data_IF_262829406124
#
_entry.id   IF_262829406124
#
_cell.length_a   1.000
_cell.length_b   1.000
_cell.length_c   1.000
_cell.angle_alpha   90.00
_cell.angle_beta   90.00
_cell.angle_gamma   90.00
#
_symmetry.space_group_name_H-M   'P 1'
#
loop_
_entity.id
_entity.type
_entity.pdbx_description
1 polymer ?
#
# COMPACT_ATOMS: atom_id res chain seq x y z
N UNK A 1 24.35 -29.95 -2.93
CA UNK A 1 23.63 -28.86 -3.19
C UNK A 1 22.83 -29.01 -2.95
N UNK A 2 22.19 -27.84 -2.17
CA UNK A 2 20.79 -28.71 -1.45
C UNK A 2 19.97 -27.19 -2.59
N UNK A 3 19.14 -28.19 -3.42
CA UNK A 3 18.15 -27.29 -3.90
C UNK A 3 16.90 -27.15 -3.54
N UNK A 4 16.93 -25.73 -2.80
CA UNK A 4 15.92 -25.06 -1.83
C UNK A 4 14.83 -25.00 -3.60
N UNK A 5 13.90 -26.03 -3.45
CA UNK A 5 12.36 -25.51 -4.61
C UNK A 5 11.87 -24.56 -3.94
N UNK A 6 12.66 -23.26 -4.86
CA UNK A 6 11.30 -22.21 -4.28
C UNK A 6 10.22 -21.91 -5.53
N UNK A 7 8.98 -22.46 -5.33
CA UNK A 7 7.88 -22.23 -6.05
C UNK A 7 7.35 -20.56 -6.06
N UNK A 8 7.92 -19.54 -6.55
CA UNK A 8 6.72 -18.51 -6.63
C UNK A 8 5.35 -18.36 -7.18
N UNK A 9 4.43 -17.98 -6.18
CA UNK A 9 3.24 -17.77 -6.18
C UNK A 9 2.39 -16.93 -7.10
N UNK A 10 3.35 -15.74 -7.20
CA UNK A 10 2.86 -14.64 -7.16
C UNK A 10 3.21 -13.19 -6.77
N UNK A 11 3.22 -12.16 -7.30
CA UNK A 11 3.54 -10.67 -7.29
C UNK A 11 2.37 -9.98 -7.25
N UNK A 12 1.59 -9.07 -6.42
CA UNK A 12 0.41 -8.41 -6.70
C UNK A 12 0.46 -6.99 -6.07
N UNK A 13 0.49 -6.32 -7.04
CA UNK A 13 0.67 -4.60 -6.62
C UNK A 13 -0.13 -4.52 -5.39
N UNK A 14 0.31 -3.64 -4.69
CA UNK A 14 -0.69 -3.17 -3.93
C UNK A 14 -1.20 -1.71 -3.54
N UNK A 15 -2.17 -0.99 -3.17
CA UNK A 15 -3.56 -0.41 -3.31
C UNK A 15 -2.74 0.59 -2.68
N UNK A 16 -2.90 1.93 -2.53
CA UNK A 16 -3.27 3.17 -1.90
C UNK A 16 -4.07 3.51 -1.60
N UNK A 17 -4.94 3.43 -0.50
CA UNK A 17 -6.19 3.85 -0.24
C UNK A 17 -6.02 5.15 1.27
N UNK A 18 -7.00 5.66 0.81
CA UNK A 18 -7.02 7.06 1.78
C UNK A 18 -8.80 7.13 2.41
N UNK A 19 -9.19 7.81 3.66
CA UNK A 19 -10.62 7.85 4.06
C UNK A 19 -11.26 8.63 3.09
N UNK A 20 -12.86 8.38 3.21
CA UNK A 20 -13.74 9.37 2.49
C UNK A 20 -13.87 10.43 2.92
N UNK A 21 -13.33 11.28 4.22
CA UNK A 21 -13.03 12.31 4.60
C UNK A 21 -11.92 13.12 3.97
N UNK A 22 -10.91 12.47 3.68
CA UNK A 22 -9.80 13.41 3.15
C UNK A 22 -10.25 14.07 2.11
N UNK A 23 -10.22 15.39 1.31
CA UNK A 23 -10.31 16.29 0.77
C UNK A 23 -9.72 16.14 -0.64
N UNK A 24 -9.49 15.19 -0.80
CA UNK A 24 -8.97 14.42 -2.21
C UNK A 24 -9.19 13.45 -2.83
N UNK A 25 -9.86 13.44 -4.11
CA UNK A 25 -10.10 12.41 -5.58
C UNK A 25 -9.34 11.48 -5.99
N UNK A 26 -7.78 12.34 -5.87
CA UNK A 26 -6.85 11.40 -6.79
C UNK A 26 -5.58 11.36 -6.37
N UNK A 27 -4.18 10.72 -6.85
CA UNK A 27 -3.24 10.70 -5.94
C UNK A 27 -2.32 12.49 -6.59
N UNK A 28 -2.52 13.17 -7.38
CA UNK A 28 -1.91 14.11 -7.59
C UNK A 28 -2.50 15.26 -6.38
N UNK A 29 -4.10 15.38 -6.52
CA UNK A 29 -4.89 16.38 -5.20
C UNK A 29 -4.03 15.91 -3.97
N UNK A 30 -4.08 14.81 -4.01
CA UNK A 30 -3.15 14.16 -3.00
C UNK A 30 -1.70 14.41 -2.12
N UNK A 31 -1.16 14.55 -2.85
CA UNK A 31 0.28 15.47 -3.15
C UNK A 31 0.49 16.66 -2.83
N UNK A 32 -0.58 17.37 -3.69
CA UNK A 32 -0.97 18.71 -3.35
C UNK A 32 -1.16 19.36 -1.69
N UNK A 33 -2.11 18.67 -1.15
CA UNK A 33 -3.05 18.57 0.03
C UNK A 33 -1.55 18.14 0.78
N UNK A 34 -0.75 17.29 0.65
CA UNK A 34 0.09 16.54 1.98
C UNK A 34 0.97 17.94 1.80
N UNK A 35 1.51 18.53 0.64
CA UNK A 35 2.29 19.59 0.65
C UNK A 35 2.51 20.34 1.40
N UNK A 36 0.67 21.15 1.09
CA UNK A 36 -0.04 22.08 2.15
C UNK A 36 -0.04 21.82 3.51
N UNK A 37 -0.19 20.83 3.79
CA UNK A 37 0.03 20.00 5.39
C UNK A 37 1.06 19.16 5.43
N UNK A 38 1.98 19.69 5.97
CA UNK A 38 3.20 18.96 6.26
C UNK A 38 3.01 18.50 7.77
N UNK A 39 3.29 17.19 7.20
CA UNK A 39 3.47 16.32 9.03
C UNK A 39 1.90 16.17 9.78
N UNK A 40 0.97 16.55 9.22
CA UNK A 40 -0.80 16.21 9.70
C UNK A 40 -1.10 15.28 9.23
N UNK A 41 -0.51 14.72 8.05
CA UNK A 41 -1.28 13.11 7.60
C UNK A 41 -0.87 12.39 8.62
N UNK A 42 -1.71 11.22 9.01
CA UNK A 42 -1.23 10.03 9.61
C UNK A 42 -1.04 8.54 8.42
N UNK A 43 -0.33 7.73 8.26
CA UNK A 43 -0.05 6.67 7.41
C UNK A 43 -0.26 5.41 8.24
N UNK A 44 -0.93 4.83 8.26
CA UNK A 44 -0.85 3.45 8.80
C UNK A 44 -0.05 2.46 8.14
N UNK A 45 0.64 1.59 8.78
CA UNK A 45 1.59 0.69 8.15
C UNK A 45 1.55 -0.80 8.83
N UNK A 46 1.75 -1.53 8.77
CA UNK A 46 1.48 -3.00 9.16
C UNK A 46 3.04 -3.79 9.86
N UNK A 47 3.78 -2.12 10.58
CA UNK A 47 4.89 -2.33 11.01
C UNK A 47 6.15 -1.78 10.51
N UNK A 48 7.04 -1.64 11.22
CA UNK A 48 8.10 -0.54 10.94
C UNK A 48 9.06 -2.14 9.53
N UNK A 49 9.38 -1.96 8.71
CA UNK A 49 10.54 -2.24 7.73
C UNK A 49 9.18 -3.73 6.74
N UNK A 50 7.83 -3.30 6.60
CA UNK A 50 6.70 -3.59 6.42
C UNK A 50 6.74 -3.15 4.40
N UNK A 51 6.02 -3.91 3.39
CA UNK A 51 6.27 -3.57 2.51
C UNK A 51 5.29 -2.17 2.20
N UNK A 52 4.25 -2.12 3.36
CA UNK A 52 3.78 -0.96 3.42
C UNK A 52 4.74 0.44 4.00
N UNK A 53 5.48 0.15 4.30
CA UNK A 53 6.26 1.12 5.64
C UNK A 53 6.97 1.52 4.58
N UNK A 54 7.73 0.73 3.81
CA UNK A 54 8.40 0.88 2.73
C UNK A 54 8.27 1.85 1.59
N UNK A 55 7.18 1.11 0.78
CA UNK A 55 6.51 1.70 0.05
C UNK A 55 5.86 3.85 0.56
N UNK A 56 5.35 3.71 1.73
CA UNK A 56 5.35 5.30 2.36
C UNK A 56 6.30 5.88 2.33
N UNK A 57 7.80 5.44 3.05
CA UNK A 57 8.54 6.43 2.57
C UNK A 57 9.12 6.47 1.25
N UNK A 58 9.18 5.67 0.42
CA UNK A 58 9.70 5.71 -1.24
C UNK A 58 8.62 6.87 -1.52
N UNK A 59 7.28 6.49 -1.27
CA UNK A 59 5.99 8.02 -1.61
C UNK A 59 6.91 9.07 -1.43
N UNK A 60 7.05 9.34 0.34
CA UNK A 60 7.62 10.63 0.74
C UNK A 60 8.70 11.48 -0.10
N UNK A 61 9.61 10.45 -0.06
CA UNK A 61 11.26 10.72 -1.00
C UNK A 61 11.18 11.31 -2.22
N UNK A 62 9.74 10.30 -3.07
CA UNK A 62 9.83 10.88 -4.77
C UNK A 62 8.92 11.75 -5.01
N UNK A 63 7.94 12.04 -3.64
CA UNK A 63 6.73 13.27 -3.97
C UNK A 63 7.21 14.38 -3.53
N UNK A 64 8.12 14.21 -2.28
CA UNK A 64 8.74 15.45 -0.95
C UNK A 64 7.49 15.53 -0.33
N UNK A 65 7.07 14.61 -0.05
CA UNK A 65 5.67 14.70 0.58
C UNK A 65 6.09 14.57 2.65
N UNK A 66 5.85 14.77 3.43
CA UNK A 66 6.09 14.70 4.55
C UNK A 66 4.52 14.42 5.35
N UNK A 67 4.43 12.81 6.26
CA UNK A 67 3.68 12.22 7.12
C UNK A 67 4.01 11.78 7.93
N UNK A 68 3.18 11.19 9.30
CA UNK A 68 3.59 10.44 10.12
C UNK A 68 3.21 9.18 10.09
N UNK A 69 3.63 8.19 10.45
CA UNK A 69 3.73 6.53 10.66
C UNK A 69 3.30 6.40 11.53
N UNK A 70 2.03 5.07 11.56
CA UNK A 70 1.33 4.52 12.40
C UNK A 70 1.45 3.63 12.50
N UNK A 71 2.54 2.52 13.44
CA UNK A 71 3.14 1.35 13.14
C UNK A 71 1.81 0.26 13.38
N UNK A 72 1.30 -0.52 13.08
CA UNK A 72 0.61 -1.70 13.28
C UNK A 72 1.27 -3.12 13.80
N UNK A 73 0.73 -3.88 14.36
CA UNK A 73 0.82 -5.70 14.05
C UNK A 73 -0.21 -6.33 12.98
N UNK A 74 0.42 -5.86 11.61
CA UNK A 74 0.09 -6.39 10.40
C UNK A 74 -1.26 -5.31 9.67
N UNK A 75 -1.53 -6.13 8.61
CA UNK A 75 -2.25 -5.07 8.10
C UNK A 75 -4.12 -5.03 8.08
N UNK A 76 -4.52 -5.59 9.23
CA UNK A 76 -5.74 -6.67 9.95
C UNK A 76 -6.11 -5.49 10.78
N UNK A 77 -5.17 -4.69 11.46
CA UNK A 77 -5.54 -3.35 12.31
C UNK A 77 -5.99 -2.46 11.76
N UNK A 78 -5.20 -2.14 10.94
CA UNK A 78 -5.15 -0.48 9.87
C UNK A 78 -6.47 -0.36 9.02
N UNK A 79 -7.04 -1.62 8.93
CA UNK A 79 -8.22 -1.41 8.06
C UNK A 79 -9.45 -0.80 8.58
N UNK A 80 -9.97 -1.15 9.69
CA UNK A 80 -11.07 -0.58 10.54
C UNK A 80 -10.93 0.82 11.41
N UNK A 81 -9.44 1.05 11.17
CA UNK A 81 -8.55 2.82 11.74
C UNK A 81 -9.05 3.07 10.29
N UNK A 82 -8.44 3.18 9.52
CA UNK A 82 -8.85 3.97 7.93
C UNK A 82 -10.22 3.97 7.76
N UNK A 83 -10.97 2.89 7.86
CA UNK A 83 -12.47 3.27 7.76
C UNK A 83 -13.53 4.29 8.91
N UNK A 84 -12.75 3.92 9.62
CA UNK A 84 -13.81 4.78 11.09
C UNK A 84 -12.45 6.63 10.95
N UNK A 85 -11.77 6.61 10.12
CA UNK A 85 -10.89 7.95 10.01
C UNK A 85 -9.60 8.06 10.84
N UNK A 86 -9.86 7.30 12.26
CA UNK A 86 -8.60 7.07 13.00
C UNK A 86 -7.02 7.24 12.10
N UNK A 87 -6.74 6.88 11.07
CA UNK A 87 -5.77 7.37 10.09
C UNK A 87 -5.78 7.58 9.14
N UNK A 88 -5.56 8.31 8.54
CA UNK A 88 -5.89 9.29 6.64
C UNK A 88 -5.61 8.24 5.80
N UNK A 89 -4.39 7.37 5.50
CA UNK A 89 -3.98 6.81 4.09
C UNK A 89 -3.24 5.43 5.04
N UNK A 90 -3.35 4.40 3.77
CA UNK A 90 -2.68 3.09 4.09
C UNK A 90 -2.21 2.78 2.58
N UNK A 91 -0.99 1.63 2.40
CA UNK A 91 -1.23 1.07 1.68
C UNK A 91 -1.89 -0.30 1.81
N UNK A 92 -2.47 -0.98 1.18
CA UNK A 92 -3.17 -2.32 1.68
C UNK A 92 -2.89 -3.06 0.53
N UNK A 93 -2.94 -4.51 0.85
CA UNK A 93 -3.05 -5.30 -0.48
C UNK A 93 -4.61 -5.40 -1.07
N UNK A 94 -4.72 -5.92 -2.17
CA UNK A 94 -6.35 -5.41 -2.87
C UNK A 94 -7.13 -7.06 -2.37
N UNK A 95 -7.41 -7.72 -1.43
CA UNK A 95 -7.85 -8.79 -0.87
C UNK A 95 -8.63 -7.87 0.33
N UNK A 96 -7.71 -7.44 0.84
CA UNK A 96 -8.58 -6.36 2.23
C UNK A 96 -9.14 -5.28 1.68
N UNK A 97 -8.75 -4.61 0.75
CA UNK A 97 -8.91 -3.19 0.30
C UNK A 97 -10.05 -3.04 -0.38
N UNK A 98 -10.20 -3.52 -1.95
CA UNK A 98 -11.07 -3.33 -2.60
C UNK A 98 -12.50 -3.89 -2.26
N UNK A 99 -13.12 -4.62 -1.22
CA UNK A 99 -14.10 -5.21 -0.49
C UNK A 99 -14.55 -3.58 0.36
N UNK A 100 -13.99 -2.71 1.00
CA UNK A 100 -14.06 -1.94 1.30
C UNK A 100 -13.97 -0.51 0.46
N UNK A 101 -13.20 -0.67 -0.58
CA UNK A 101 -13.61 0.84 -1.52
C UNK A 101 -14.95 0.46 -2.36
N UNK A 102 -15.40 -0.81 -2.53
CA UNK A 102 -16.61 -0.80 -3.06
C UNK A 102 -17.66 -0.62 -2.58
N UNK A 103 -17.88 -0.61 -1.09
CA UNK A 103 -18.70 -0.87 -0.40
C UNK A 103 -18.78 0.87 0.08
N UNK A 104 -18.14 1.59 -0.39
CA UNK A 104 -18.06 3.06 0.02
C UNK A 104 -17.19 3.28 1.36
N UNK A 105 -16.67 2.55 1.65
CA UNK A 105 -16.04 2.69 3.09
C UNK A 105 -14.40 3.29 3.20
N UNK A 106 -13.86 2.95 2.40
CA UNK A 106 -12.53 3.60 1.61
C UNK A 106 -12.06 4.34 0.62
N UNK A 107 -11.71 5.00 -0.14
CA UNK A 107 -11.26 5.06 -1.31
C UNK A 107 -9.74 4.64 -1.81
N UNK A 108 -9.74 3.81 -2.66
CA UNK A 108 -8.16 3.97 -3.40
C UNK A 108 -7.94 4.28 -4.76
N UNK A 109 -6.64 5.18 -4.01
CA UNK A 109 -6.30 6.51 -5.08
C UNK A 109 -5.59 6.39 -6.41
N UNK A 110 -4.97 4.43 -5.98
CA UNK A 110 -3.77 4.30 -7.25
C UNK A 110 -3.27 2.79 -6.77
N UNK A 111 -3.22 2.39 -7.92
CA UNK A 111 -2.24 1.21 -7.92
C UNK A 111 -0.61 1.32 -8.04
N UNK A 112 -0.13 0.57 -6.37
CA UNK A 112 0.89 1.02 -6.74
C UNK A 112 1.89 -0.46 -7.42
N UNK A 113 2.06 -0.16 -8.39
CA UNK A 113 2.54 -1.25 -9.25
C UNK A 113 2.81 -1.05 -11.01
N UNK A 114 4.04 -1.38 -11.58
CA UNK A 114 4.05 -1.14 -13.20
C UNK A 114 2.99 -1.91 -14.33
N UNK A 115 1.85 -2.26 -13.28
CA UNK A 115 0.63 -3.53 -13.83
C UNK A 115 -0.73 -3.31 -13.35
N UNK A 116 -1.63 -3.22 -13.41
CA UNK A 116 -3.05 -3.72 -13.07
C UNK A 116 -3.01 -5.09 -12.15
N UNK A 117 -3.27 -5.23 -11.03
CA UNK A 117 -3.96 -6.57 -10.59
C UNK A 117 -5.81 -6.94 -11.24
N UNK A 118 -5.71 -7.95 -10.48
CA UNK A 118 -7.09 -8.80 -11.07
C UNK A 118 -8.35 -7.49 -10.34
N UNK A 119 -9.14 -6.93 -10.77
CA UNK A 119 -10.13 -6.13 -10.09
C UNK A 119 -9.60 -4.76 -9.67
N UNK A 120 -8.39 -4.41 -10.16
CA UNK A 120 -8.38 -3.17 -10.15
C UNK A 120 -8.16 -2.28 -11.59
N UNK A 121 -8.05 -2.41 -12.58
CA UNK A 121 -8.25 -2.03 -13.46
C UNK A 121 -8.82 -0.87 -13.90
N UNK A 122 -9.85 0.07 -12.97
CA UNK A 122 -10.48 1.37 -13.22
C UNK A 122 -9.73 2.05 -12.21
N UNK A 123 -8.48 1.82 -11.39
CA UNK A 123 -8.03 2.70 -10.53
C UNK A 123 -6.53 3.07 -11.66
N UNK A 124 -5.90 4.35 -11.15
CA UNK A 124 -4.84 4.40 -12.17
C UNK A 124 -3.65 3.88 -11.38
N UNK A 125 -2.55 3.84 -12.08
CA UNK A 125 -1.17 3.57 -11.58
C UNK A 125 -0.50 5.00 -10.96
N UNK A 126 0.35 4.50 -10.20
CA UNK A 126 1.29 5.43 -9.78
C UNK A 126 2.18 6.72 -10.41
N UNK A 127 2.73 5.42 -11.44
CA UNK A 127 3.45 6.24 -12.57
C UNK A 127 2.40 7.33 -13.40
N UNK A 128 1.27 7.18 -13.81
CA UNK A 128 -0.03 7.57 -14.38
C UNK A 128 -0.12 9.09 -13.11
N UNK A 129 -0.33 8.78 -12.37
CA UNK A 129 -0.39 9.93 -11.26
C UNK A 129 0.44 10.63 -10.67
N UNK A 130 1.46 10.81 -10.91
CA UNK A 130 2.63 11.82 -10.68
C UNK A 130 3.43 10.97 -9.40
N UNK A 131 3.40 9.88 -9.32
CA UNK A 131 4.45 9.46 -8.39
C UNK A 131 5.08 7.92 -8.68
N UNK A 132 5.91 8.47 -9.99
CA UNK A 132 6.79 7.63 -11.39
C UNK A 132 7.77 6.80 -10.01
N UNK A 133 7.95 5.50 -10.25
CA UNK A 133 8.52 4.59 -9.79
C UNK A 133 8.26 4.40 -8.42
N UNK A 134 7.09 4.33 -7.83
CA UNK A 134 6.72 4.02 -6.66
C UNK A 134 5.90 3.07 -6.38
N UNK A 135 6.25 1.76 -6.38
CA UNK A 135 6.25 0.70 -6.70
C UNK A 135 5.99 -0.32 -5.02
N UNK A 136 5.07 -0.98 -4.72
CA UNK A 136 4.71 -2.26 -3.79
C UNK A 136 4.41 -3.28 -4.37
N UNK A 137 4.93 -4.02 -4.89
CA UNK A 137 4.87 -5.16 -5.77
C UNK A 137 5.25 -6.31 -4.54
N UNK A 138 4.90 -6.66 -3.26
CA UNK A 138 5.50 -8.42 -2.79
C UNK A 138 5.10 -9.28 -3.63
N UNK A 139 6.46 -10.20 -3.37
CA UNK A 139 6.34 -11.59 -4.02
C UNK A 139 5.65 -12.54 -2.96
N UNK A 140 5.30 -13.85 -3.47
CA UNK A 140 5.05 -14.57 -2.31
C UNK A 140 5.67 -16.00 -2.96
N UNK A 141 6.40 -16.86 -2.24
CA UNK A 141 6.24 -17.75 -2.80
C UNK A 141 6.19 -19.34 -1.78
N UNK A 142 6.43 -20.34 -2.04
CA UNK A 142 6.48 -21.53 -1.32
C UNK A 142 8.30 -22.24 -1.10
N UNK A 143 8.39 -22.11 -0.02
CA UNK A 143 9.55 -22.90 0.01
C UNK A 143 9.65 -24.35 0.77
N UNK A 144 10.38 -25.46 0.37
CA UNK A 144 10.75 -26.43 0.97
C UNK A 144 11.88 -25.75 1.71
N UNK A 145 11.70 -26.21 2.95
CA UNK A 145 12.83 -26.74 4.40
C UNK A 145 13.38 -27.96 3.90
N UNK A 146 14.48 -28.29 3.42
CA UNK A 146 15.14 -29.43 3.20
C UNK A 146 15.68 -29.94 4.47
N UNK A 147 15.32 -31.01 4.45
CA UNK A 147 15.24 -31.92 5.95
C UNK A 147 17.24 -31.79 6.22
N UNK A 148 17.56 -31.44 7.32
CA UNK A 148 18.97 -31.40 7.96
C UNK A 148 18.92 -32.64 7.69
N UNK A 149 19.87 -33.27 6.68
CA UNK A 149 20.68 -34.60 7.18
C UNK A 149 21.53 -34.78 8.51
N UNK A 150 21.02 -35.52 9.47
CA UNK A 150 21.68 -35.66 10.52
C UNK A 150 22.48 -36.83 10.33
#
# INVERSE_FOLDING_TARGET
MCSSDLALIGNTPWLFAVKNDLPVKNLPELIAWLKANPDKATFGTAGQGSPSHIGGVLFQNVTGTRFQFIPYRGTAPVVPDLVSGQIDMAILDPITSLPQHRAGKIRIIAVMGKKHGSGSQDIPLTDESGAPGVYTEPWQGIWEIGRAHV
#
